data_IF_291793506096
#
_entry.id   IF_291793506096
#
_cell.length_a   1.000
_cell.length_b   1.000
_cell.length_c   1.000
_cell.angle_alpha   90.00
_cell.angle_beta   90.00
_cell.angle_gamma   90.00
#
_symmetry.space_group_name_H-M   'P 1'
#
loop_
_entity.id
_entity.type
_entity.pdbx_description
1 polymer ?
#
# COMPACT_ATOMS: atom_id res chain seq x y z
N UNK A 1 -3.56 -32.96 -53.36
CA UNK A 1 -4.79 -33.11 -51.70
C UNK A 1 -4.14 -32.53 -50.58
N UNK A 2 -2.75 -31.47 -50.54
CA UNK A 2 -2.17 -31.74 -49.29
C UNK A 2 -1.99 -30.04 -49.07
N UNK A 3 -2.05 -29.08 -49.82
CA UNK A 3 -1.94 -27.55 -49.66
C UNK A 3 -3.58 -27.21 -48.88
N UNK A 4 -4.83 -27.97 -48.80
CA UNK A 4 -5.41 -27.09 -47.86
C UNK A 4 -5.30 -27.50 -45.93
N UNK A 5 -4.53 -28.37 -45.91
CA UNK A 5 -4.46 -29.18 -44.52
C UNK A 5 -3.38 -28.18 -43.61
N UNK A 6 -2.85 -27.17 -44.23
CA UNK A 6 -2.02 -26.15 -43.57
C UNK A 6 -2.53 -24.79 -43.12
N UNK A 7 -3.89 -24.75 -43.71
CA UNK A 7 -4.89 -23.06 -43.36
C UNK A 7 -5.70 -23.54 -41.88
N UNK A 8 -5.66 -24.64 -41.37
CA UNK A 8 -6.29 -24.83 -40.22
C UNK A 8 -5.41 -24.70 -39.10
N UNK A 9 -3.87 -24.83 -39.18
CA UNK A 9 -3.47 -25.37 -38.00
C UNK A 9 -3.03 -23.46 -37.07
N UNK A 10 -3.07 -22.16 -37.55
CA UNK A 10 -2.55 -21.42 -37.54
C UNK A 10 -4.00 -20.32 -36.52
N UNK A 11 -4.88 -20.86 -36.24
CA UNK A 11 -5.77 -20.26 -35.56
C UNK A 11 -5.60 -20.61 -34.00
N UNK A 12 -5.19 -21.26 -33.40
CA UNK A 12 -5.06 -22.04 -32.08
C UNK A 12 -3.89 -20.72 -31.39
N UNK A 13 -3.64 -20.11 -31.67
CA UNK A 13 -3.07 -18.81 -30.71
C UNK A 13 -3.48 -18.05 -29.74
N UNK A 14 -5.25 -18.06 -29.68
CA UNK A 14 -5.84 -16.69 -29.43
C UNK A 14 -5.54 -17.58 -28.29
N UNK A 15 -4.52 -17.62 -26.95
CA UNK A 15 -4.95 -17.53 -25.23
C UNK A 15 -3.48 -16.72 -24.75
N UNK A 16 -3.68 -16.25 -23.88
CA UNK A 16 -4.50 -15.26 -23.04
C UNK A 16 -4.26 -14.03 -22.98
N UNK A 17 -5.39 -12.82 -23.40
CA UNK A 17 -5.20 -12.21 -23.06
C UNK A 17 -5.43 -11.38 -21.24
N UNK A 18 -4.10 -11.48 -20.73
CA UNK A 18 -3.99 -11.41 -18.98
C UNK A 18 -4.43 -9.85 -18.63
N UNK A 19 -5.94 -9.85 -19.05
CA UNK A 19 -6.52 -8.37 -18.66
C UNK A 19 -6.10 -8.09 -17.49
N UNK A 20 -5.29 -7.23 -17.27
CA UNK A 20 -4.53 -6.72 -15.80
C UNK A 20 -6.67 -5.97 -15.26
N UNK A 21 -6.98 -6.81 -14.36
CA UNK A 21 -7.73 -6.56 -13.32
C UNK A 21 -7.69 -5.12 -12.73
N UNK A 22 -8.02 -3.98 -14.04
CA UNK A 22 -7.95 -2.84 -13.46
C UNK A 22 -9.19 -2.51 -12.33
N UNK A 23 -9.04 -3.29 -10.92
CA UNK A 23 -9.53 -2.96 -9.89
C UNK A 23 -9.21 -1.80 -9.34
N UNK A 24 -10.10 -1.04 -8.92
CA UNK A 24 -9.10 0.63 -8.38
C UNK A 24 -8.40 -0.39 -7.28
N UNK A 25 -7.15 0.77 -6.86
CA UNK A 25 -6.72 0.26 -5.79
C UNK A 25 -7.09 -0.36 -4.34
N UNK A 26 -7.35 -0.98 -3.52
CA UNK A 26 -8.19 -0.97 -2.21
C UNK A 26 -7.36 -1.94 -1.17
N UNK A 27 -7.62 -1.47 -0.05
CA UNK A 27 -7.09 -2.08 1.01
C UNK A 27 -8.00 -2.01 2.46
N UNK A 28 -7.98 -2.58 3.28
CA UNK A 28 -8.57 -2.94 4.71
C UNK A 28 -8.16 -1.62 5.62
N UNK A 29 -9.34 -1.00 6.01
CA UNK A 29 -9.00 -0.26 7.34
C UNK A 29 -9.03 -0.77 8.58
N UNK A 30 -9.75 -1.97 8.53
CA UNK A 30 -10.39 -2.81 9.49
C UNK A 30 -10.68 -4.43 8.87
N UNK A 31 -10.92 -5.12 9.86
CA UNK A 31 -11.70 -6.20 8.96
C UNK A 31 -13.15 -5.96 8.86
N UNK A 32 -13.33 -6.45 7.96
CA UNK A 32 -15.00 -6.22 7.34
C UNK A 32 -15.23 -4.59 6.64
N UNK A 33 -13.84 -3.63 6.37
CA UNK A 33 -14.03 -2.39 6.27
C UNK A 33 -12.95 -2.12 5.08
N UNK A 34 -13.41 -1.99 3.71
CA UNK A 34 -12.40 -2.31 2.40
C UNK A 34 -12.76 -0.58 1.90
N UNK A 35 -11.62 -0.37 1.47
CA UNK A 35 -11.46 1.49 0.98
C UNK A 35 -10.92 1.27 -0.28
N UNK A 36 -11.19 2.39 -1.14
CA UNK A 36 -9.94 2.60 -2.08
C UNK A 36 -8.84 3.38 -1.79
N UNK A 37 -7.57 3.25 -2.25
CA UNK A 37 -6.29 3.87 -1.94
C UNK A 37 -6.85 5.30 -2.50
N UNK A 38 -6.11 6.41 -1.93
CA UNK A 38 -5.65 7.63 -2.97
C UNK A 38 -5.26 7.43 -4.33
N UNK A 39 -5.09 8.58 -4.95
CA UNK A 39 -4.17 9.05 -6.09
C UNK A 39 -2.54 8.62 -5.51
N UNK A 40 -1.54 8.17 -6.31
CA UNK A 40 -0.45 7.89 -5.72
C UNK A 40 0.69 9.79 -5.88
N UNK A 41 -0.64 10.64 -6.32
CA UNK A 41 -0.21 11.77 -6.38
C UNK A 41 0.77 12.31 -4.83
N UNK A 42 2.02 12.49 -4.54
CA UNK A 42 2.85 13.42 -3.54
C UNK A 42 3.25 14.91 -3.76
N UNK A 43 3.38 15.71 -2.91
CA UNK A 43 4.72 16.84 -3.05
C UNK A 43 4.36 17.21 -1.76
N UNK A 44 5.76 17.29 -1.30
CA UNK A 44 6.94 17.80 -2.07
C UNK A 44 7.47 15.97 -2.06
N UNK A 45 8.30 15.65 -3.01
CA UNK A 45 8.27 14.56 -3.53
C UNK A 45 9.49 13.84 -2.15
N UNK A 46 9.06 12.48 -1.92
CA UNK A 46 9.46 11.53 -0.69
C UNK A 46 10.38 10.75 -1.09
N UNK A 47 11.11 10.24 -0.47
CA UNK A 47 12.31 9.11 -0.30
C UNK A 47 12.70 8.66 1.11
N UNK A 48 12.51 7.96 1.81
CA UNK A 48 12.08 7.45 2.64
C UNK A 48 12.78 5.84 3.11
N UNK A 49 13.91 5.47 4.24
CA UNK A 49 13.70 4.36 4.27
C UNK A 49 12.99 4.46 5.74
N UNK A 50 12.04 3.02 6.25
CA UNK A 50 11.21 2.92 7.96
C UNK A 50 11.54 1.50 7.75
N UNK A 51 12.46 1.05 8.81
CA UNK A 51 11.57 0.11 9.45
C UNK A 51 9.95 -0.28 10.24
N UNK A 52 9.35 -0.49 9.52
CA UNK A 52 7.83 -1.37 10.09
C UNK A 52 8.42 -2.48 11.09
N UNK A 53 7.39 -2.46 11.98
CA UNK A 53 7.16 -3.52 13.15
C UNK A 53 5.42 -3.77 13.14
N UNK A 54 5.46 -4.98 12.94
CA UNK A 54 4.00 -5.43 13.60
C UNK A 54 4.35 -6.40 14.73
N UNK A 55 3.23 -6.91 15.45
CA UNK A 55 2.93 -8.19 16.19
C UNK A 55 2.05 -8.94 15.39
N UNK A 56 2.15 -10.16 14.62
CA UNK A 56 1.00 -10.92 14.26
C UNK A 56 1.42 -12.29 15.09
N UNK A 57 0.16 -12.57 15.19
CA UNK A 57 -0.23 -14.17 16.31
C UNK A 57 0.79 -13.78 17.47
N UNK A 58 1.12 -12.76 18.14
CA UNK A 58 1.89 -12.71 19.27
C UNK A 58 3.11 -12.69 18.94
N UNK A 59 4.14 -12.45 17.57
CA UNK A 59 5.22 -12.50 17.25
C UNK A 59 5.69 -11.33 16.59
N UNK A 60 6.71 -10.50 17.19
CA UNK A 60 7.14 -9.34 16.33
C UNK A 60 7.85 -9.62 15.30
N UNK A 61 7.04 -8.67 14.07
CA UNK A 61 8.13 -9.02 12.68
C UNK A 61 8.47 -7.59 12.77
N UNK A 62 9.87 -7.82 11.80
CA UNK A 62 10.08 -6.42 10.91
C UNK A 62 10.06 -6.16 9.86
N UNK A 63 9.92 -5.45 9.02
CA UNK A 63 10.13 -5.09 7.55
C UNK A 63 10.73 -4.10 7.14
N UNK A 64 12.10 -3.80 6.78
CA UNK A 64 12.17 -2.72 6.07
C UNK A 64 11.93 -1.79 4.46
N UNK A 65 10.81 -1.20 4.71
CA UNK A 65 10.47 -0.53 3.50
C UNK A 65 11.40 0.90 3.06
N UNK A 66 11.36 0.56 1.79
CA UNK A 66 11.97 1.60 0.52
C UNK A 66 10.72 2.39 0.85
N UNK A 67 10.70 3.55 0.48
CA UNK A 67 9.55 4.41 -0.01
C UNK A 67 10.23 5.04 -0.88
N UNK A 68 9.61 5.72 -2.33
CA UNK A 68 9.77 7.02 -3.26
C UNK A 68 8.54 7.47 -3.89
N UNK A 69 8.31 8.48 -3.56
CA UNK A 69 6.95 8.79 -3.92
C UNK A 69 6.96 10.36 -4.57
N UNK A 70 6.39 10.84 -5.42
CA UNK A 70 6.27 11.88 -6.22
C UNK A 70 4.94 12.35 -6.69
N UNK A 71 5.13 13.28 -7.84
CA UNK A 71 3.67 13.94 -8.27
C UNK A 71 2.96 12.60 -9.04
N UNK A 72 3.60 11.87 -9.45
CA UNK A 72 3.67 10.82 -10.87
C UNK A 72 3.27 8.93 -10.42
N UNK A 73 4.44 9.20 -9.45
CA UNK A 73 4.55 7.65 -9.06
C UNK A 73 5.55 7.54 -7.77
N UNK A 74 4.60 6.27 -6.89
CA UNK A 74 4.97 5.90 -6.25
C UNK A 74 5.68 4.68 -6.43
N UNK A 75 7.00 4.03 -5.65
CA UNK A 75 7.58 3.01 -5.32
C UNK A 75 7.33 2.35 -4.04
N UNK A 76 7.37 1.19 -3.68
CA UNK A 76 7.79 0.98 -2.49
C UNK A 76 7.99 -0.56 -2.28
N UNK A 77 9.28 -0.79 -1.79
CA UNK A 77 10.20 -2.37 -1.74
C UNK A 77 10.18 -2.16 -0.36
N UNK A 78 9.17 -3.78 0.31
CA UNK A 78 9.32 -4.68 1.29
C UNK A 78 10.76 -5.42 1.45
N UNK A 79 11.37 -5.31 2.23
CA UNK A 79 13.07 -5.90 2.94
C UNK A 79 12.60 -6.45 4.22
N UNK A 80 12.68 -8.11 3.53
CA UNK A 80 13.65 -8.43 4.81
C UNK A 80 14.25 -7.84 6.27
N UNK A 81 14.61 -7.85 7.47
CA UNK A 81 15.63 -7.62 8.65
C UNK A 81 17.22 -8.08 7.63
N UNK A 82 17.03 -8.91 6.68
CA UNK A 82 18.27 -9.67 6.07
C UNK A 82 18.82 -9.31 5.25
N UNK A 83 17.90 -8.24 4.23
CA UNK A 83 17.78 -7.38 2.99
C UNK A 83 16.94 -8.12 1.77
N UNK A 84 16.75 -9.20 1.67
CA UNK A 84 16.31 -10.23 0.98
C UNK A 84 14.87 -9.54 0.76
N UNK A 85 14.56 -8.80 -1.27
CA UNK A 85 12.89 -8.06 -1.56
C UNK A 85 12.45 -9.07 -0.96
N UNK A 86 11.14 -8.90 -0.34
CA UNK A 86 9.97 -10.02 -0.02
C UNK A 86 8.87 -8.84 -1.30
N UNK A 87 8.76 -8.13 -1.63
CA UNK A 87 8.09 -7.56 -2.72
C UNK A 87 8.42 -6.80 -3.34
N UNK A 88 7.89 -6.07 -4.10
CA UNK A 88 7.92 -4.62 -4.63
C UNK A 88 6.62 -4.25 -5.65
N UNK A 89 6.35 -3.01 -4.83
CA UNK A 89 4.94 -2.42 -5.35
C UNK A 89 5.21 -0.90 -6.17
N UNK A 90 4.70 -0.66 -7.53
CA UNK A 90 4.78 0.20 -8.33
C UNK A 90 3.28 0.62 -8.37
N UNK A 91 3.06 2.03 -7.93
CA UNK A 91 1.68 2.74 -8.13
C UNK A 91 1.69 4.14 -9.03
N UNK A 92 1.39 4.04 -9.96
CA UNK A 92 0.81 5.65 -10.76
C UNK A 92 -0.44 5.35 -11.22
N UNK A 93 -0.82 6.40 -12.49
CA UNK A 93 -2.21 6.58 -13.19
C UNK A 93 -2.78 5.31 -13.51
N UNK A 94 -2.05 4.03 -13.88
CA UNK A 94 -2.50 2.76 -14.83
C UNK A 94 -2.99 1.76 -13.46
N UNK A 95 -2.38 2.13 -12.16
CA UNK A 95 -2.98 1.39 -10.85
C UNK A 95 -1.95 1.02 -10.47
N UNK A 96 -1.97 -0.39 -9.69
CA UNK A 96 -0.70 -1.12 -8.14
C UNK A 96 -0.62 -2.13 -9.26
N UNK A 97 1.08 -1.83 -9.58
CA UNK A 97 1.22 -3.14 -9.55
C UNK A 97 2.55 -3.82 -8.48
N UNK A 98 2.26 -4.96 -8.00
CA UNK A 98 3.23 -5.74 -7.03
C UNK A 98 3.95 -6.98 -7.86
N UNK A 99 4.84 -7.04 -7.67
CA UNK A 99 6.00 -8.24 -7.25
C UNK A 99 6.52 -8.56 -6.55
N UNK A 100 5.49 -9.99 -5.97
CA UNK A 100 5.63 -10.46 -4.80
C UNK A 100 6.66 -11.56 -5.16
N UNK A 101 7.93 -11.67 -3.97
CA UNK A 101 9.13 -12.58 -4.10
C UNK A 101 8.91 -13.55 -3.45
N UNK A 102 8.09 -13.22 -2.66
CA UNK A 102 8.11 -14.49 -1.26
C UNK A 102 6.81 -14.29 -1.01
N UNK A 103 6.01 -15.24 -0.45
CA UNK A 103 4.78 -15.24 0.39
C UNK A 103 5.05 -15.68 1.79
N UNK A 104 5.26 -14.80 2.46
CA UNK A 104 5.39 -15.32 3.82
C UNK A 104 3.80 -14.90 4.78
N UNK A 105 3.37 -16.14 5.23
CA UNK A 105 2.17 -16.37 5.90
C UNK A 105 2.24 -15.15 6.92
N UNK A 106 2.96 -14.52 7.57
CA UNK A 106 2.89 -13.27 8.60
C UNK A 106 3.29 -11.98 7.91
N UNK A 107 3.55 -12.08 6.57
CA UNK A 107 3.24 -10.53 6.00
C UNK A 107 2.25 -9.85 6.01
N UNK A 108 2.23 -8.89 6.24
CA UNK A 108 0.95 -8.06 5.48
C UNK A 108 0.81 -8.10 4.12
N UNK A 109 -0.30 -8.55 3.09
CA UNK A 109 -0.06 -7.83 1.87
C UNK A 109 0.82 -6.33 1.51
N UNK A 110 1.01 -6.37 0.46
CA UNK A 110 1.62 -5.29 -0.30
C UNK A 110 1.05 -4.31 -0.40
N UNK A 111 -0.14 -4.11 -1.04
CA UNK A 111 -1.37 -2.91 -0.59
C UNK A 111 -1.37 -2.57 0.33
N UNK A 112 -1.56 -3.52 1.74
CA UNK A 112 -1.94 -2.81 2.79
C UNK A 112 -0.57 -2.35 3.69
N UNK A 113 0.40 -2.50 3.34
CA UNK A 113 1.78 -1.72 3.35
C UNK A 113 1.21 -0.31 3.15
N UNK A 114 1.42 -0.33 1.59
CA UNK A 114 1.12 0.53 1.13
C UNK A 114 -0.19 1.82 1.55
N UNK A 115 -1.30 1.28 1.91
CA UNK A 115 -2.62 1.83 2.19
C UNK A 115 -1.81 2.57 4.04
N UNK A 116 -1.10 1.57 4.48
CA UNK A 116 -0.71 2.26 5.92
C UNK A 116 0.43 4.08 5.68
N UNK A 117 1.20 3.29 4.44
CA UNK A 117 2.33 4.37 4.00
C UNK A 117 1.42 5.57 3.51
N UNK A 118 0.04 5.50 2.99
CA UNK A 118 -0.56 6.41 2.30
C UNK A 118 -1.39 7.37 3.47
N UNK A 119 -2.13 6.64 4.66
CA UNK A 119 -2.18 6.95 5.89
C UNK A 119 -1.28 7.65 6.87
N UNK A 120 -0.47 8.01 6.50
CA UNK A 120 0.85 8.09 7.20
C UNK A 120 1.25 9.40 6.68
N UNK A 121 1.51 9.87 5.22
CA UNK A 121 2.01 10.51 4.26
C UNK A 121 1.03 11.71 3.42
N UNK A 122 -0.24 10.46 3.23
CA UNK A 122 -0.96 11.63 1.99
C UNK A 122 -2.02 12.92 3.25
N UNK A 123 -2.51 13.79 2.47
CA UNK A 123 -3.55 14.84 3.30
C UNK A 123 -4.42 14.37 3.85
N UNK A 124 -5.28 14.96 4.83
CA UNK A 124 -6.31 14.42 4.92
C UNK A 124 -7.41 14.22 3.92
N UNK A 125 -7.74 15.66 3.27
CA UNK A 125 -8.30 15.78 2.03
C UNK A 125 -8.00 14.40 0.58
N UNK A 126 -6.99 13.78 0.14
CA UNK A 126 -6.95 12.61 -0.11
C UNK A 126 -7.62 11.17 0.29
N UNK A 127 -7.75 11.19 1.41
CA UNK A 127 -8.59 10.31 2.13
C UNK A 127 -10.40 10.83 2.00
N UNK A 128 -10.54 11.54 2.50
CA UNK A 128 -11.52 12.28 3.16
C UNK A 128 -13.26 11.59 2.23
N UNK A 129 -12.60 11.42 0.68
CA UNK A 129 -13.59 11.22 -0.25
C UNK A 129 -14.10 9.53 -0.17
N UNK A 130 -13.09 9.35 0.49
CA UNK A 130 -12.64 7.59 0.66
C UNK A 130 -13.16 6.27 1.37
N UNK A 131 -13.34 7.36 2.77
CA UNK A 131 -13.49 6.99 4.01
C UNK A 131 -14.96 6.99 3.90
N UNK A 132 -15.73 5.36 4.94
CA UNK A 132 -16.85 5.30 4.50
C UNK A 132 -17.83 6.12 5.13
N UNK A 133 -19.08 6.66 5.49
CA UNK A 133 -19.51 7.44 6.43
C UNK A 133 -19.67 7.47 7.99
N UNK A 134 -19.19 8.93 8.54
CA UNK A 134 -18.94 9.00 9.90
C UNK A 134 -17.12 8.84 10.00
N UNK A 135 -16.54 8.01 9.32
CA UNK A 135 -15.26 7.90 9.75
C UNK A 135 -14.33 9.57 9.30
N UNK A 136 -13.87 9.62 10.42
CA UNK A 136 -12.89 10.84 10.38
C UNK A 136 -11.03 10.50 10.66
N UNK A 137 -10.45 10.76 9.95
CA UNK A 137 -9.14 10.98 9.89
C UNK A 137 -8.81 12.84 10.19
N UNK A 138 -8.11 12.67 11.74
CA UNK A 138 -7.57 13.81 12.39
C UNK A 138 -6.36 13.86 12.08
N UNK A 139 -6.03 15.56 12.07
CA UNK A 139 -4.31 15.33 11.91
C UNK A 139 -3.92 16.84 12.66
N UNK A 140 -2.82 16.43 13.83
CA UNK A 140 -2.79 16.78 14.67
C UNK A 140 -1.66 17.71 15.17
N UNK A 141 -0.33 18.15 14.75
CA UNK A 141 0.55 18.12 15.78
C UNK A 141 1.23 16.48 15.27
N UNK A 142 1.74 16.12 16.13
CA UNK A 142 2.83 14.76 16.19
C UNK A 142 1.71 13.59 15.62
N UNK A 143 0.28 13.93 15.98
CA UNK A 143 -0.49 12.87 16.24
C UNK A 143 -1.37 12.61 14.39
N UNK A 144 -1.46 11.96 14.22
CA UNK A 144 -2.78 11.32 13.49
C UNK A 144 -3.34 10.27 13.82
N UNK A 145 -4.77 9.90 13.42
CA UNK A 145 -5.60 9.32 14.19
C UNK A 145 -7.07 9.25 13.24
N UNK A 146 -7.06 7.80 12.70
CA UNK A 146 -8.07 7.36 11.99
C UNK A 146 -9.05 6.75 13.18
N UNK A 147 -10.57 7.32 13.06
CA UNK A 147 -11.79 6.95 13.76
C UNK A 147 -12.96 6.34 13.37
N UNK A 148 -13.79 5.21 13.65
CA UNK A 148 -14.93 4.99 13.12
C UNK A 148 -15.86 5.80 13.08
N UNK A 149 -17.10 5.25 12.89
CA UNK A 149 -18.51 5.99 12.47
C UNK A 149 -18.81 6.25 14.08
N UNK A 150 -18.30 5.46 14.99
CA UNK A 150 -18.73 5.28 16.65
C UNK A 150 -17.81 6.10 17.02
N UNK A 151 -16.42 6.59 16.57
CA UNK A 151 -15.56 7.53 17.29
C UNK A 151 -14.52 6.44 18.00
N UNK A 152 -14.61 5.02 17.55
CA UNK A 152 -13.49 3.85 18.06
C UNK A 152 -12.03 4.40 17.16
N UNK A 153 -11.04 4.22 17.95
CA UNK A 153 -9.98 4.65 17.42
C UNK A 153 -9.35 3.14 16.63
N UNK A 154 -9.21 3.52 15.11
CA UNK A 154 -8.41 2.53 14.14
C UNK A 154 -7.23 2.25 14.44
N UNK A 155 -6.69 3.37 13.77
CA UNK A 155 -5.17 3.54 13.44
C UNK A 155 -4.37 4.99 14.05
N UNK A 156 -3.38 5.00 14.76
CA UNK A 156 -2.69 5.78 15.64
C UNK A 156 -1.43 6.07 15.02
N UNK A 157 -0.89 7.31 14.37
CA UNK A 157 0.34 7.22 13.97
C UNK A 157 0.73 8.38 14.54
N UNK A 158 2.08 8.40 15.23
CA UNK A 158 2.65 9.80 16.17
C UNK A 158 3.79 9.80 15.02
N UNK A 159 4.23 11.10 15.20
CA UNK A 159 5.60 11.80 14.31
C UNK A 159 6.44 12.39 15.35
N UNK A 160 7.10 12.18 14.70
CA UNK A 160 8.95 12.97 15.28
C UNK A 160 9.30 13.98 13.80
N UNK A 161 9.73 15.07 14.70
CA UNK A 161 10.10 16.11 13.55
C UNK A 161 11.62 16.60 13.56
N UNK A 162 12.54 15.41 13.16
CA UNK A 162 13.85 15.44 13.30
C UNK A 162 14.57 16.88 12.12
N UNK A 163 14.60 17.75 12.19
CA UNK A 163 15.26 18.72 11.55
C UNK A 163 14.28 19.52 10.47
N UNK A 164 12.83 19.75 11.60
CA UNK A 164 12.07 20.03 11.25
C UNK A 164 11.26 19.13 9.97
N UNK A 165 11.59 18.07 10.07
CA UNK A 165 10.58 17.14 9.06
C UNK A 165 9.87 16.39 9.30
N UNK A 166 8.32 16.01 9.53
CA UNK A 166 7.62 15.16 9.66
C UNK A 166 7.92 14.04 9.47
N UNK A 167 8.18 12.93 10.54
CA UNK A 167 8.69 11.87 9.98
C UNK A 167 7.89 10.55 11.20
N UNK A 168 7.25 9.61 10.10
CA UNK A 168 6.84 8.64 10.98
C UNK A 168 7.45 7.71 12.07
N UNK A 169 7.09 8.05 13.42
CA UNK A 169 8.17 7.46 14.48
C UNK A 169 7.85 6.09 14.45
N UNK A 170 8.79 5.29 15.28
CA UNK A 170 9.01 4.23 15.52
C UNK A 170 8.34 3.43 16.30
N UNK A 171 7.32 2.43 15.83
CA UNK A 171 6.12 1.67 17.12
C UNK A 171 5.16 2.37 16.82
N UNK A 172 4.75 3.10 15.86
CA UNK A 172 3.48 3.44 15.91
C UNK A 172 2.53 1.99 14.90
N UNK A 173 1.24 1.89 15.94
CA UNK A 173 0.48 0.92 15.72
C UNK A 173 -0.94 1.22 14.44
N UNK A 174 -0.80 0.38 13.73
CA UNK A 174 -1.81 0.37 12.47
C UNK A 174 -2.61 -0.67 12.54
N UNK A 175 -2.09 -1.87 13.07
CA UNK A 175 -3.35 -2.71 12.82
C UNK A 175 -3.56 -3.04 14.86
N UNK A 176 -4.52 -2.88 15.56
CA UNK A 176 -5.03 -3.00 16.81
C UNK A 176 -6.30 -4.08 16.83
#
# INVERSE_FOLDING_TARGET
>A
MIRLFILSLTCLLAACTNSPQNSTPSAWLKPGVRVSLPEPTITPTINEQQLLTATVKGKQQSLIVLLSANEQHLSLAGLSSLGIRLFKLNYDQNGIHTEQSIVLPELPPANQVLADIMLSYWPVSAWQSRLPDGWVLKDSGNLRQLHDKNGKLITEIYYDSPNGKRRRANGSNLYR
#
